data_IF_403442072670
#
_entry.id   IF_403442072670
#
_cell.length_a   1.000
_cell.length_b   1.000
_cell.length_c   1.000
_cell.angle_alpha   90.00
_cell.angle_beta   90.00
_cell.angle_gamma   90.00
#
_symmetry.space_group_name_H-M   'P 1'
#
loop_
_entity.id
_entity.type
_entity.pdbx_description
1 polymer ?
#
# COMPACT_ATOMS: atom_id res chain seq x y z
N UNK A 1 -5.89 -11.29 21.48
CA UNK A 1 -5.84 -11.04 19.98
C UNK A 1 -4.99 -10.56 19.13
N UNK A 2 -4.66 -10.66 18.31
CA UNK A 2 -3.41 -9.84 16.93
C UNK A 2 -3.85 -8.74 16.73
N UNK A 3 -3.57 -7.95 16.70
CA UNK A 3 -4.18 -6.49 16.13
C UNK A 3 -3.86 -7.12 14.10
N UNK A 4 -4.36 -6.49 13.63
CA UNK A 4 -4.23 -6.13 11.93
C UNK A 4 -3.36 -5.69 11.91
N UNK A 5 -2.57 -6.15 10.43
CA UNK A 5 -1.59 -5.69 9.76
C UNK A 5 -1.63 -4.95 8.52
N UNK A 6 -0.81 -4.59 7.91
CA UNK A 6 -0.73 -3.65 6.78
C UNK A 6 0.77 -4.01 5.69
N UNK A 7 0.49 -3.98 4.80
CA UNK A 7 1.54 -3.85 4.16
C UNK A 7 1.66 -2.25 3.27
N UNK A 8 2.47 -1.23 3.56
CA UNK A 8 2.56 -0.85 2.36
C UNK A 8 3.37 -0.58 1.76
N UNK A 9 3.59 -0.09 0.14
CA UNK A 9 4.36 -0.17 -0.37
C UNK A 9 4.53 1.12 -1.21
N UNK A 10 5.60 2.00 -1.47
CA UNK A 10 5.49 3.08 -2.52
C UNK A 10 6.81 2.36 -3.95
N UNK A 11 6.07 2.53 -4.83
CA UNK A 11 6.59 2.44 -5.89
C UNK A 11 6.58 3.68 -7.29
N UNK A 12 7.58 3.21 -8.02
CA UNK A 12 7.37 4.17 -8.99
C UNK A 12 8.08 3.37 -10.97
N UNK A 13 7.21 2.96 -11.60
CA UNK A 13 8.20 2.57 -12.83
C UNK A 13 8.88 3.69 -13.53
N UNK A 14 9.92 3.24 -14.46
CA UNK A 14 10.10 4.10 -15.29
C UNK A 14 9.22 4.61 -16.18
N UNK A 15 9.01 6.09 -16.54
CA UNK A 15 7.64 6.43 -17.36
C UNK A 15 7.48 5.52 -18.96
N UNK A 16 8.37 4.91 -19.64
CA UNK A 16 8.00 4.27 -20.66
C UNK A 16 7.63 2.22 -20.46
N UNK A 17 7.44 2.32 -18.97
CA UNK A 17 6.43 1.14 -18.58
C UNK A 17 5.47 1.33 -17.46
N UNK A 18 5.25 2.67 -17.40
CA UNK A 18 4.00 2.63 -16.88
C UNK A 18 2.54 2.31 -17.13
N UNK A 19 2.09 2.19 -18.39
CA UNK A 19 1.06 0.91 -18.71
C UNK A 19 1.66 -0.31 -18.15
N UNK A 20 2.69 -0.30 -18.30
CA UNK A 20 3.08 -2.43 -18.37
C UNK A 20 2.93 -2.72 -16.90
N UNK A 21 3.62 -1.71 -16.27
CA UNK A 21 3.59 -1.77 -14.52
C UNK A 21 2.15 -1.78 -13.76
N UNK A 22 1.45 -0.81 -14.36
CA UNK A 22 -0.35 -0.97 -14.28
C UNK A 22 -0.85 -2.43 -14.45
N UNK A 23 -1.06 -2.27 -15.74
CA UNK A 23 -1.58 -4.08 -16.18
C UNK A 23 -0.75 -5.09 -15.32
N UNK A 24 0.83 -4.78 -15.30
CA UNK A 24 0.83 -6.07 -14.61
C UNK A 24 0.49 -6.21 -12.56
N UNK A 25 0.26 -4.75 -12.38
CA UNK A 25 -0.14 -4.85 -10.93
C UNK A 25 -1.96 -5.34 -11.07
N UNK A 26 -2.66 -4.82 -11.89
CA UNK A 26 -3.62 -5.14 -12.14
C UNK A 26 -4.48 -6.54 -12.14
N UNK A 27 -3.65 -6.70 -13.64
CA UNK A 27 -4.24 -8.19 -13.78
C UNK A 27 -3.18 -9.51 -13.04
N UNK A 28 -2.24 -8.99 -12.41
CA UNK A 28 -1.15 -10.48 -11.99
C UNK A 28 -0.88 -10.50 -10.49
N UNK A 29 -0.50 -9.02 -10.08
CA UNK A 29 -0.53 -9.13 -8.66
C UNK A 29 -1.13 -8.70 -7.80
N UNK A 30 -2.27 -8.00 -7.79
CA UNK A 30 -3.27 -7.72 -6.82
C UNK A 30 -3.84 -9.23 -6.50
N UNK A 31 -4.56 -10.00 -7.96
CA UNK A 31 -5.24 -10.92 -7.82
C UNK A 31 -4.24 -11.87 -7.15
N UNK A 32 -2.81 -12.18 -7.00
CA UNK A 32 -2.04 -13.21 -6.96
C UNK A 32 -2.20 -12.81 -4.50
N UNK A 33 -1.99 -11.34 -4.78
CA UNK A 33 -1.65 -11.48 -2.98
C UNK A 33 -2.98 -11.52 -2.62
N UNK A 34 -3.85 -11.09 -2.94
CA UNK A 34 -5.21 -11.54 -2.29
C UNK A 34 -6.23 -13.03 -2.47
N UNK A 35 -5.11 -13.77 -3.58
CA UNK A 35 -5.31 -15.44 -3.24
C UNK A 35 -4.92 -15.94 -1.93
N UNK A 36 -3.84 -15.11 -1.05
CA UNK A 36 -3.06 -15.64 -0.05
C UNK A 36 -4.19 -15.12 0.84
N UNK A 37 -4.12 -16.53 2.06
CA UNK A 37 -4.84 -16.25 2.78
C UNK A 37 -4.26 -15.07 3.80
N UNK A 38 -5.27 -14.47 4.77
CA UNK A 38 -4.91 -13.20 5.55
C UNK A 38 -4.72 -11.94 5.10
N UNK A 39 -4.33 -12.18 3.58
CA UNK A 39 -5.14 -10.42 2.87
C UNK A 39 -6.46 -10.38 2.80
N UNK A 40 -6.77 -8.78 3.10
CA UNK A 40 -8.16 -9.21 3.68
C UNK A 40 -9.17 -8.14 2.17
N UNK A 41 -8.27 -7.36 1.81
CA UNK A 41 -8.46 -6.12 0.61
C UNK A 41 -6.69 -5.16 0.08
N UNK A 42 -6.86 -4.87 -1.22
CA UNK A 42 -5.94 -4.01 -1.34
C UNK A 42 -6.50 -3.02 -2.17
N UNK A 43 -5.95 -1.64 -2.19
CA UNK A 43 -6.28 -0.52 -2.78
C UNK A 43 -4.64 0.17 -3.13
N UNK A 44 -4.63 0.33 -4.53
CA UNK A 44 -4.07 1.21 -5.33
C UNK A 44 -4.25 2.67 -5.40
N UNK A 45 -2.76 3.70 -5.07
CA UNK A 45 -3.14 5.08 -4.82
C UNK A 45 -1.87 5.86 -5.70
N UNK A 46 -2.40 7.03 -6.22
CA UNK A 46 -1.80 7.94 -7.09
C UNK A 46 -1.34 9.13 -6.92
N UNK A 47 -0.30 9.52 -7.17
CA UNK A 47 -0.04 11.06 -6.73
C UNK A 47 0.56 11.69 -8.03
N UNK A 48 0.98 13.20 -8.08
CA UNK A 48 1.61 13.44 -9.34
C UNK A 48 2.65 14.10 -7.99
N UNK A 49 3.99 13.90 -8.33
CA UNK A 49 5.15 13.81 -7.59
C UNK A 49 5.95 14.17 -8.70
N UNK A 50 7.25 14.21 -8.33
CA UNK A 50 8.58 14.67 -9.19
C UNK A 50 8.61 13.20 -9.48
N UNK A 51 9.86 12.72 -10.59
CA UNK A 51 10.26 11.91 -11.12
C UNK A 51 11.07 10.78 -9.88
N UNK A 52 10.75 9.89 -9.70
CA UNK A 52 11.56 9.54 -8.69
C UNK A 52 11.24 9.06 -7.22
N UNK A 53 9.96 10.62 -6.36
CA UNK A 53 9.27 10.77 -5.49
C UNK A 53 8.57 9.59 -4.89
N UNK A 54 8.57 8.91 -6.06
CA UNK A 54 7.32 7.75 -5.67
C UNK A 54 5.77 7.94 -5.56
N UNK A 55 5.54 7.49 -6.77
CA UNK A 55 4.15 7.61 -7.95
C UNK A 55 3.14 7.07 -7.58
N UNK A 56 3.19 5.49 -6.89
CA UNK A 56 2.06 4.74 -6.69
C UNK A 56 2.32 3.84 -5.72
N UNK A 57 1.17 4.57 -4.29
CA UNK A 57 1.42 3.67 -3.33
C UNK A 57 0.27 2.49 -3.24
N UNK A 58 0.52 1.81 -2.21
CA UNK A 58 -0.41 0.37 -2.33
C UNK A 58 -0.55 0.27 -0.97
N UNK A 59 -1.73 -0.60 -0.53
CA UNK A 59 -2.33 -0.61 1.06
C UNK A 59 -2.13 -2.27 0.99
N UNK A 60 -2.19 -3.00 1.61
CA UNK A 60 -2.59 -4.41 1.52
C UNK A 60 -3.01 -4.68 3.18
N UNK A 61 -4.21 -4.75 3.32
CA UNK A 61 -5.06 -5.03 4.76
C UNK A 61 -4.46 -6.46 4.94
N UNK A 62 -4.47 -6.83 6.61
CA UNK A 62 -4.12 -8.22 6.67
C UNK A 62 -4.73 -8.13 7.71
N UNK A 63 -5.00 -10.05 8.39
CA UNK A 63 -5.38 -10.00 9.58
C UNK A 63 -4.73 -10.10 10.31
N UNK A 64 -3.16 -10.24 10.15
CA UNK A 64 -2.28 -9.75 11.16
C UNK A 64 -1.02 -9.86 10.19
N UNK A 65 0.79 -9.40 11.07
CA UNK A 65 1.86 -8.57 10.16
C UNK A 65 1.91 -10.01 10.17
N UNK A 66 1.89 -11.26 10.60
CA UNK A 66 2.56 -12.69 11.03
C UNK A 66 2.21 -13.23 9.21
N UNK A 67 0.73 -12.56 8.52
CA UNK A 67 0.45 -13.03 7.29
C UNK A 67 1.62 -13.26 6.29
N UNK A 68 2.60 -12.23 6.57
CA UNK A 68 3.82 -11.71 5.53
C UNK A 68 5.03 -12.71 5.84
N UNK A 69 4.97 -13.47 6.91
CA UNK A 69 6.08 -14.93 7.28
C UNK A 69 5.31 -16.20 6.57
N UNK A 70 3.92 -16.00 6.56
CA UNK A 70 3.43 -17.42 5.77
C UNK A 70 3.79 -18.02 5.11
N UNK A 71 4.11 -19.73 4.66
CA UNK A 71 4.73 -20.26 3.71
C UNK A 71 3.81 -20.03 2.60
N UNK A 72 2.56 -19.54 2.36
CA UNK A 72 2.18 -19.14 1.52
C UNK A 72 2.57 -17.85 0.79
N UNK A 73 2.51 -16.97 1.67
CA UNK A 73 2.76 -15.75 1.45
C UNK A 73 4.58 -16.16 1.03
N UNK A 74 5.67 -16.48 1.49
CA UNK A 74 6.47 -16.38 1.02
C UNK A 74 7.02 -17.66 -0.39
N UNK A 75 6.00 -18.41 -0.36
CA UNK A 75 6.30 -18.88 -1.41
C UNK A 75 5.90 -18.46 -3.09
N UNK A 76 5.17 -17.00 -2.67
CA UNK A 76 5.46 -16.33 -3.84
C UNK A 76 6.52 -15.02 -4.15
N UNK A 77 6.83 -14.57 -3.03
CA UNK A 77 7.61 -13.61 -2.59
C UNK A 77 9.29 -14.37 -2.84
N UNK A 78 9.59 -15.53 -2.27
CA UNK A 78 10.81 -16.22 -3.22
C UNK A 78 10.68 -16.77 -4.06
N UNK A 79 9.51 -16.64 -5.10
CA UNK A 79 9.75 -17.21 -6.39
C UNK A 79 8.77 -16.18 -6.98
N UNK A 80 9.10 -15.25 -7.20
CA UNK A 80 8.05 -14.13 -7.74
C UNK A 80 8.20 -14.30 -9.46
N UNK A 81 6.48 -14.30 -10.49
CA UNK A 81 6.88 -14.55 -11.82
C UNK A 81 7.81 -14.08 -12.40
N UNK A 82 8.24 -14.36 -13.83
CA UNK A 82 8.75 -13.52 -14.47
C UNK A 82 8.86 -12.15 -14.87
N UNK A 83 7.27 -12.12 -14.98
CA UNK A 83 6.54 -10.44 -14.84
C UNK A 83 6.74 -9.75 -13.50
N UNK A 84 6.62 -10.55 -12.78
CA UNK A 84 6.90 -9.59 -11.38
C UNK A 84 8.28 -9.26 -11.33
N UNK A 85 9.35 -9.87 -11.74
CA UNK A 85 11.08 -9.80 -11.88
C UNK A 85 11.42 -8.51 -12.71
N UNK A 86 10.60 -8.69 -13.90
CA UNK A 86 10.76 -7.43 -15.33
C UNK A 86 10.31 -6.21 -14.20
N UNK A 87 8.99 -6.13 -13.71
CA UNK A 87 8.05 -4.47 -13.41
C UNK A 87 9.45 -3.96 -11.97
N UNK A 88 9.04 -5.13 -10.90
CA UNK A 88 10.03 -4.84 -9.68
C UNK A 88 11.38 -4.32 -10.25
N UNK A 89 12.11 -5.33 -10.74
CA UNK A 89 13.63 -5.43 -11.03
C UNK A 89 13.71 -3.19 -11.98
N UNK A 90 13.10 -3.36 -12.68
CA UNK A 90 12.91 -2.02 -13.12
C UNK A 90 12.29 -0.54 -12.63
N UNK A 91 11.73 -0.66 -11.77
CA UNK A 91 11.05 0.15 -10.52
C UNK A 91 12.38 1.51 -10.18
N UNK A 92 12.30 2.37 -10.57
CA UNK A 92 13.05 3.40 -9.94
C UNK A 92 12.85 3.91 -8.50
N UNK A 93 11.45 3.76 -7.99
CA UNK A 93 11.21 3.51 -6.43
C UNK A 93 10.74 2.49 -6.25
N UNK A 94 11.10 1.43 -4.86
CA UNK A 94 10.39 0.53 -4.23
C UNK A 94 11.03 1.23 -2.84
N UNK A 95 9.72 1.08 -2.17
CA UNK A 95 9.78 1.33 -0.72
C UNK A 95 8.95 0.32 0.13
N UNK A 96 9.02 -0.27 0.80
CA UNK A 96 7.57 -1.38 1.09
C UNK A 96 8.20 -1.30 3.08
N UNK A 97 6.83 -1.11 3.60
CA UNK A 97 6.83 -1.52 5.27
C UNK A 97 5.91 -2.68 6.06
N UNK A 98 5.97 -3.07 6.63
CA UNK A 98 5.65 -4.43 7.16
C UNK A 98 4.66 -3.87 8.27
N UNK A 99 3.45 -3.22 8.69
CA UNK A 99 3.05 -2.76 9.97
C UNK A 99 2.17 -3.37 11.14
N UNK A 100 1.93 -3.10 12.26
CA UNK A 100 1.21 -3.85 12.89
C UNK A 100 0.22 -2.66 13.10
N UNK A 101 -1.37 -2.50 12.87
CA UNK A 101 -2.25 -1.60 13.20
C UNK A 101 -2.13 -1.36 14.77
N UNK A 102 -2.80 -0.21 15.19
CA UNK A 102 -3.19 0.15 16.42
C UNK A 102 -4.54 0.49 16.15
N UNK A 103 -5.54 -0.86 17.03
CA UNK A 103 -6.43 -0.64 16.60
C UNK A 103 -7.25 -1.53 15.61
N UNK A 104 -8.39 -1.80 15.42
CA UNK A 104 -8.88 -2.27 14.49
C UNK A 104 -9.94 -2.09 13.27
N UNK A 105 -9.89 -0.64 12.92
CA UNK A 105 -10.40 0.07 12.09
C UNK A 105 -10.47 -0.47 10.66
N UNK A 106 -11.41 -0.84 9.99
CA UNK A 106 -11.10 -1.15 8.02
C UNK A 106 -10.87 0.03 7.60
N UNK A 107 -10.18 -0.02 6.47
CA UNK A 107 -10.37 1.20 5.32
C UNK A 107 -11.81 1.79 5.27
N UNK A 108 -11.57 3.24 5.02
CA UNK A 108 -13.08 3.84 5.14
C UNK A 108 -13.29 3.54 3.30
N UNK A 109 -15.09 2.71 3.07
CA UNK A 109 -15.29 2.84 2.01
C UNK A 109 -15.39 3.68 0.87
N UNK A 110 -15.32 4.77 1.61
CA UNK A 110 -15.88 6.07 1.03
C UNK A 110 -14.57 7.13 0.84
N UNK A 111 -13.27 6.35 1.00
CA UNK A 111 -11.94 7.19 1.03
C UNK A 111 -11.83 7.51 -0.17
N UNK A 112 -11.61 8.42 -1.03
CA UNK A 112 -11.05 8.65 -2.29
C UNK A 112 -9.77 9.14 -2.73
N UNK A 113 -9.11 9.75 -1.18
CA UNK A 113 -7.66 9.84 -1.06
C UNK A 113 -6.88 9.82 0.12
N UNK A 114 -6.09 9.65 0.16
CA UNK A 114 -5.05 8.85 1.69
C UNK A 114 -3.54 9.77 1.67
N UNK A 115 -3.62 10.62 2.93
CA UNK A 115 -1.64 11.15 3.43
C UNK A 115 -1.37 9.96 3.97
N UNK A 116 -0.05 9.46 3.78
CA UNK A 116 0.62 8.66 4.42
C UNK A 116 1.61 9.38 5.08
N UNK A 117 1.60 9.77 6.57
CA UNK A 117 2.35 10.95 7.33
C UNK A 117 3.04 9.51 8.31
N UNK A 118 4.72 10.13 8.33
CA UNK A 118 5.78 9.10 8.90
C UNK A 118 6.30 9.53 10.08
N UNK A 119 6.14 9.01 11.20
CA UNK A 119 6.89 9.84 12.54
C UNK A 119 6.49 11.51 12.53
N UNK A 120 5.13 12.15 12.34
CA UNK A 120 4.86 13.36 12.24
C UNK A 120 3.58 13.59 13.38
N UNK A 121 3.55 14.15 14.05
CA UNK A 121 2.73 14.84 14.84
C UNK A 121 1.38 14.77 14.06
N UNK A 122 0.40 14.63 14.80
CA UNK A 122 -1.26 14.41 14.75
C UNK A 122 -1.31 15.59 14.08
N UNK A 123 -2.04 15.30 12.90
CA UNK A 123 -2.90 16.76 12.18
C UNK A 123 -4.49 15.94 11.65
N UNK A 124 -5.14 17.40 11.49
CA UNK A 124 -6.23 17.17 10.56
C UNK A 124 -6.22 17.66 9.46
N UNK A 125 -7.28 17.17 8.68
CA UNK A 125 -7.45 17.81 7.19
C UNK A 125 -8.71 17.87 6.97
N UNK A 126 -9.11 18.69 5.94
CA UNK A 126 -10.31 18.58 4.84
C UNK A 126 -11.13 17.41 4.92
N UNK A 127 -12.32 17.23 5.05
CA UNK A 127 -13.09 15.96 4.51
C UNK A 127 -12.21 14.76 5.21
N UNK A 128 -11.63 14.58 6.06
CA UNK A 128 -10.96 13.80 7.18
C UNK A 128 -12.10 12.73 7.13
N UNK A 129 -11.89 11.49 6.78
CA UNK A 129 -12.80 10.41 7.05
C UNK A 129 -12.55 9.46 8.73
N UNK A 130 -11.33 9.25 8.38
CA UNK A 130 -10.80 8.71 9.43
C UNK A 130 -9.07 8.55 9.15
N UNK A 131 -8.42 8.29 10.89
CA UNK A 131 -7.48 8.57 10.74
C UNK A 131 -6.84 6.80 11.40
N UNK A 132 -6.15 5.90 10.39
CA UNK A 132 -5.29 4.67 11.18
C UNK A 132 -3.99 4.84 11.45
N UNK A 133 -3.73 4.12 12.31
CA UNK A 133 -2.34 4.20 13.14
C UNK A 133 -1.66 3.20 13.25
N UNK A 134 -0.73 2.90 12.64
CA UNK A 134 0.41 1.22 12.37
C UNK A 134 1.98 1.79 13.12
N UNK A 135 2.55 0.54 13.61
CA UNK A 135 3.67 0.91 13.90
C UNK A 135 4.69 0.00 12.74
N UNK A 136 5.40 0.06 11.76
CA UNK A 136 6.44 -0.17 11.16
C UNK A 136 7.18 -1.37 11.68
N UNK A 137 7.56 -2.56 11.78
CA UNK A 137 8.57 -3.07 11.75
C UNK A 137 9.89 -2.45 11.87
N UNK A 138 10.46 -1.70 10.81
CA UNK A 138 11.54 -1.14 10.98
C UNK A 138 11.32 0.37 12.28
N UNK A 139 10.29 0.48 12.95
CA UNK A 139 10.04 1.13 14.03
C UNK A 139 9.12 2.83 13.78
N UNK A 140 8.97 3.17 12.68
CA UNK A 140 8.49 4.20 11.90
C UNK A 140 7.00 4.16 12.41
N UNK A 141 6.44 5.20 12.91
CA UNK A 141 5.29 5.53 13.31
C UNK A 141 4.19 5.90 12.05
N UNK A 142 3.10 5.27 11.45
CA UNK A 142 2.66 5.64 9.94
C UNK A 142 1.27 5.96 10.56
N UNK A 143 0.70 7.33 10.01
CA UNK A 143 -0.55 7.40 10.19
C UNK A 143 -1.18 7.26 8.52
N UNK A 144 -2.43 6.77 8.36
CA UNK A 144 -2.82 6.84 7.26
C UNK A 144 -4.23 8.05 7.15
N UNK A 145 -4.07 8.92 6.94
CA UNK A 145 -5.40 9.81 6.81
C UNK A 145 -6.10 9.78 5.67
N UNK A 146 -7.90 9.35 5.78
CA UNK A 146 -7.90 8.97 4.48
C UNK A 146 -9.43 9.67 4.68
N UNK A 147 -9.69 10.23 3.45
CA UNK A 147 -10.10 11.53 3.12
C UNK A 147 -11.05 11.17 2.09
N UNK A 148 -12.22 12.19 1.84
CA UNK A 148 -13.80 11.94 0.83
C UNK A 148 -13.36 12.24 -0.19
N UNK A 149 -12.44 13.28 -0.04
CA UNK A 149 -12.10 14.28 -1.39
C UNK A 149 -10.30 14.82 -1.35
N UNK A 150 -9.70 14.62 -2.56
CA UNK A 150 -8.66 14.88 -3.07
C UNK A 150 -8.00 16.66 -2.63
N UNK A 151 -6.43 15.99 -1.96
CA UNK A 151 -5.95 17.07 -0.86
C UNK A 151 -4.58 17.37 -1.64
N UNK A 152 -3.74 18.64 -1.46
CA UNK A 152 -2.73 18.81 -2.07
C UNK A 152 -1.67 17.61 -1.18
N UNK A 153 -0.62 17.23 -1.18
CA UNK A 153 0.02 16.28 -0.94
C UNK A 153 -0.34 14.92 -0.88
N UNK A 154 -1.68 14.46 -0.96
CA UNK A 154 -2.37 13.42 -0.87
C UNK A 154 -2.46 12.50 -2.36
N UNK A 155 -2.23 11.41 -1.57
CA UNK A 155 -2.76 10.02 -3.04
C UNK A 155 -4.23 9.55 -3.54
N UNK A 156 -4.27 9.97 -4.68
CA UNK A 156 -5.40 10.01 -5.19
C UNK A 156 -6.02 8.35 -5.43
N UNK A 157 -7.45 7.66 -4.86
CA UNK A 157 -7.75 6.33 -5.00
C UNK A 157 -7.64 5.95 -6.90
N UNK A 158 -6.65 5.27 -7.24
CA UNK A 158 -6.28 4.34 -8.17
C UNK A 158 -7.51 3.04 -8.35
N UNK A 159 -7.27 1.93 -8.03
CA UNK A 159 -7.84 0.66 -7.52
C UNK A 159 -7.97 0.12 -5.80
N UNK A 160 -9.38 0.10 -6.40
CA UNK A 160 -9.92 -0.52 -4.96
C UNK A 160 -10.37 -2.05 -5.30
N UNK A 161 -9.92 -3.04 -4.63
CA UNK A 161 -10.63 -4.72 -4.41
C UNK A 161 -10.40 -5.41 -3.46
#
# INVERSE_FOLDING_TARGET
MANRGLLLTLTEPPPAMEEEFNAWYDEEHLPERLSIRGFRSARRWVAQVEPGDGKYLATYELDAPDVLSSPEYLSFYDRPTPWTRRCLGKAVVFKRWTCEQLGSADPHPAAKAVIAAFDAAPATFPKLLQARRFTATSGERITLYELAEMHPGAYRLYTKT
#
